data_IF_453541749438
#
_entry.id   IF_453541749438
#
_cell.length_a   1.000
_cell.length_b   1.000
_cell.length_c   1.000
_cell.angle_alpha   90.00
_cell.angle_beta   90.00
_cell.angle_gamma   90.00
#
_symmetry.space_group_name_H-M   'P 1'
#
loop_
_entity.id
_entity.type
_entity.pdbx_description
1 polymer ?
#
# COMPACT_ATOMS: atom_id res chain seq x y z
N UNK A 1 15.93 -9.02 10.39
CA UNK A 1 16.85 -9.08 10.71
C UNK A 1 17.66 -7.33 10.11
N UNK A 2 18.16 -6.46 11.42
CA UNK A 2 17.77 -4.89 10.37
C UNK A 2 19.15 -4.91 9.90
N UNK A 3 20.14 -6.13 9.67
CA UNK A 3 21.07 -5.63 8.27
C UNK A 3 20.79 -6.48 6.81
N UNK A 4 20.10 -7.97 7.34
CA UNK A 4 20.18 -8.46 6.20
C UNK A 4 18.81 -8.31 5.52
N UNK A 5 17.96 -7.10 5.73
CA UNK A 5 16.88 -7.11 4.87
C UNK A 5 17.64 -5.81 3.79
N UNK A 6 18.80 -5.13 4.22
CA UNK A 6 19.51 -4.42 3.14
C UNK A 6 20.04 -5.28 1.95
N UNK A 7 20.33 -6.55 2.44
CA UNK A 7 21.26 -7.54 1.20
C UNK A 7 20.00 -8.11 0.40
N UNK A 8 18.25 -8.11 1.00
CA UNK A 8 17.26 -8.66 0.23
C UNK A 8 17.00 -7.13 -0.56
N UNK A 9 16.55 -6.35 -0.26
CA UNK A 9 16.54 -4.76 -1.12
C UNK A 9 17.43 -4.95 -2.10
N UNK A 10 18.61 -5.32 -1.93
CA UNK A 10 20.29 -5.16 -3.09
C UNK A 10 19.68 -6.02 -4.51
N UNK A 11 19.42 -7.22 -3.68
CA UNK A 11 18.68 -8.23 -4.63
C UNK A 11 17.80 -7.70 -5.52
N UNK A 12 16.61 -7.07 -4.77
CA UNK A 12 15.29 -6.89 -5.74
C UNK A 12 15.16 -5.75 -6.24
N UNK A 13 16.65 -4.92 -5.94
CA UNK A 13 16.90 -3.60 -7.31
C UNK A 13 17.89 -4.39 -8.56
N UNK A 14 18.94 -4.91 -8.15
CA UNK A 14 19.88 -4.93 -8.71
C UNK A 14 19.90 -6.83 -9.23
N UNK A 15 19.79 -7.57 -8.31
CA UNK A 15 19.38 -9.10 -8.80
C UNK A 15 18.96 -9.45 -10.17
N UNK A 16 19.31 -10.60 -10.31
CA UNK A 16 18.71 -11.72 -11.40
C UNK A 16 16.88 -11.42 -11.37
N UNK A 17 15.70 -11.49 -12.39
CA UNK A 17 14.74 -11.84 -12.34
C UNK A 17 14.23 -12.81 -11.63
N UNK A 18 14.61 -14.14 -11.94
CA UNK A 18 14.45 -14.86 -10.98
C UNK A 18 14.89 -15.23 -9.42
N UNK A 19 15.66 -14.20 -9.03
CA UNK A 19 16.72 -14.61 -7.66
C UNK A 19 15.19 -13.38 -6.91
N UNK A 20 14.96 -12.50 -7.69
CA UNK A 20 13.74 -11.30 -7.15
C UNK A 20 12.18 -12.51 -7.05
N UNK A 21 11.81 -13.00 -7.55
CA UNK A 21 10.83 -14.06 -7.87
C UNK A 21 11.03 -15.17 -6.70
N UNK A 22 11.96 -15.25 -6.33
CA UNK A 22 12.09 -16.49 -5.01
C UNK A 22 11.89 -15.53 -3.57
N UNK A 23 12.08 -14.14 -3.75
CA UNK A 23 11.85 -13.27 -2.90
C UNK A 23 10.49 -13.47 -2.48
N UNK A 24 10.05 -12.20 -3.76
CA UNK A 24 8.51 -12.13 -4.04
C UNK A 24 8.03 -13.97 -3.17
N UNK A 25 8.42 -14.87 -3.55
CA UNK A 25 7.58 -15.80 -3.31
C UNK A 25 7.10 -16.13 -1.58
N UNK A 26 8.26 -15.49 -0.98
CA UNK A 26 8.62 -15.56 0.22
C UNK A 26 7.84 -14.95 1.08
N UNK A 27 7.34 -13.99 0.55
CA UNK A 27 6.51 -12.64 0.54
C UNK A 27 5.12 -12.81 0.62
N UNK A 28 4.79 -13.63 -0.49
CA UNK A 28 3.72 -13.70 -0.50
C UNK A 28 2.88 -14.72 0.43
N UNK A 29 1.38 -14.29 0.72
CA UNK A 29 0.62 -14.74 1.72
C UNK A 29 1.21 -14.25 3.70
N UNK A 30 2.13 -13.46 3.70
CA UNK A 30 2.60 -12.49 4.76
C UNK A 30 2.51 -11.14 4.30
N UNK A 31 1.82 -10.83 3.44
CA UNK A 31 2.44 -9.15 3.14
C UNK A 31 1.66 -8.33 4.23
N UNK A 32 0.55 -8.61 4.98
CA UNK A 32 0.23 -7.88 6.12
C UNK A 32 1.04 -7.98 7.27
N UNK A 33 1.91 -9.30 7.54
CA UNK A 33 2.48 -9.21 8.88
C UNK A 33 3.70 -8.81 8.58
N UNK A 34 4.79 -9.22 7.17
CA UNK A 34 5.83 -8.49 6.85
C UNK A 34 5.73 -6.93 7.02
N UNK A 35 4.35 -6.33 6.12
CA UNK A 35 4.33 -4.90 6.13
C UNK A 35 4.68 -3.97 7.28
N UNK A 36 4.07 -4.23 8.57
CA UNK A 36 4.20 -3.67 9.65
C UNK A 36 5.28 -4.08 10.64
N UNK A 37 6.46 -4.66 10.04
CA UNK A 37 7.65 -5.01 11.25
C UNK A 37 8.57 -4.11 9.95
N UNK A 38 9.12 -3.39 10.93
CA UNK A 38 10.02 -1.88 11.16
C UNK A 38 11.18 -2.42 9.89
N UNK A 39 11.38 -3.30 9.84
CA UNK A 39 12.82 -4.09 8.65
C UNK A 39 12.52 -4.68 7.13
N UNK A 40 11.37 -5.19 7.75
CA UNK A 40 10.66 -6.22 5.89
C UNK A 40 9.70 -5.48 5.73
N UNK A 41 9.20 -4.42 5.88
CA UNK A 41 7.59 -3.54 5.25
C UNK A 41 9.34 -2.28 4.37
N UNK A 42 10.46 -2.78 4.60
CA UNK A 42 11.38 -1.85 3.28
C UNK A 42 11.37 -2.90 2.29
N UNK A 43 11.38 -4.68 2.62
CA UNK A 43 11.60 -5.15 1.93
C UNK A 43 10.39 -5.61 0.80
N UNK A 44 9.32 -5.51 1.27
CA UNK A 44 8.05 -5.20 1.02
C UNK A 44 7.78 -4.27 -0.48
N UNK A 45 8.43 -3.12 0.29
CA UNK A 45 8.36 -2.13 -0.67
C UNK A 45 8.80 -2.13 -1.91
N UNK A 46 9.66 -2.78 -1.54
CA UNK A 46 10.94 -3.13 -2.74
C UNK A 46 10.59 -4.08 -3.72
N UNK A 47 10.13 -5.41 -2.86
CA UNK A 47 8.67 -6.21 -4.31
C UNK A 47 7.57 -5.46 -5.04
N UNK A 48 6.83 -4.70 -4.37
CA UNK A 48 6.27 -3.86 -5.24
C UNK A 48 6.69 -3.39 -6.21
N UNK A 49 7.77 -2.80 -5.81
CA UNK A 49 8.38 -1.66 -7.06
C UNK A 49 9.36 -2.22 -8.20
N UNK A 50 10.11 -3.22 -7.35
CA UNK A 50 10.99 -4.12 -8.89
C UNK A 50 10.65 -5.04 -8.71
N UNK A 51 9.15 -5.92 -8.50
CA UNK A 51 9.16 -7.27 -9.27
C UNK A 51 8.39 -7.21 -10.40
N UNK A 52 7.97 -8.40 -11.17
CA UNK A 52 7.45 -8.21 -12.43
C UNK A 52 5.72 -7.61 -12.56
N UNK A 53 5.41 -7.29 -13.51
CA UNK A 53 4.26 -6.72 -13.07
C UNK A 53 3.14 -7.32 -12.34
N UNK A 54 3.18 -8.70 -12.77
CA UNK A 54 2.40 -10.01 -12.52
C UNK A 54 2.29 -10.33 -11.16
N UNK A 55 3.61 -10.12 -10.51
CA UNK A 55 4.23 -10.81 -9.49
C UNK A 55 3.63 -9.63 -8.35
N UNK A 56 3.77 -8.23 -8.81
CA UNK A 56 3.20 -7.20 -8.14
C UNK A 56 1.71 -7.14 -8.20
N UNK A 57 1.07 -7.71 -9.08
CA UNK A 57 -0.59 -7.82 -9.02
C UNK A 57 -0.79 -8.68 -7.50
N UNK A 58 -0.35 -9.79 -7.71
CA UNK A 58 -0.48 -10.44 -6.61
C UNK A 58 -0.29 -9.70 -5.85
N UNK A 59 0.81 -9.40 -4.64
CA UNK A 59 0.82 -8.97 -3.67
C UNK A 59 -0.24 -7.87 -3.54
N UNK A 60 -0.61 -6.81 -4.27
CA UNK A 60 -1.37 -5.58 -4.17
C UNK A 60 -2.91 -6.83 -4.21
N UNK A 61 -3.25 -7.54 -4.58
CA UNK A 61 -4.42 -8.21 -4.83
C UNK A 61 -4.58 -8.78 -3.16
N UNK A 62 -3.51 -9.28 -2.75
CA UNK A 62 -3.65 -10.34 -1.46
C UNK A 62 -3.76 -9.05 -0.60
N UNK A 63 -3.56 -7.93 -0.55
CA UNK A 63 -3.68 -6.82 0.46
C UNK A 63 -5.42 -6.60 0.22
N UNK A 64 -6.02 -6.26 -1.10
CA UNK A 64 -7.11 -6.19 -1.20
C UNK A 64 -7.81 -7.04 -0.76
N UNK A 65 -8.19 -8.44 -0.96
CA UNK A 65 -8.61 -9.73 -0.31
C UNK A 65 -8.51 -10.20 0.95
N UNK A 66 -7.69 -10.34 1.60
CA UNK A 66 -7.31 -10.55 2.84
C UNK A 66 -7.85 -9.93 4.11
N UNK A 67 -8.66 -10.28 4.96
CA UNK A 67 -9.37 -9.51 6.13
C UNK A 67 -8.15 -9.67 7.44
N UNK A 68 -8.12 -9.41 8.39
CA UNK A 68 -7.65 -9.28 9.77
C UNK A 68 -8.85 -8.86 10.72
N UNK A 69 -9.02 -9.78 10.74
CA UNK A 69 -10.48 -9.66 12.28
C UNK A 69 -11.30 -9.41 11.52
N UNK A 70 -12.10 -8.24 12.23
CA UNK A 70 -13.17 -7.56 11.66
C UNK A 70 -12.89 -6.24 10.56
N UNK A 71 -11.51 -6.61 10.29
CA UNK A 71 -11.22 -5.69 8.94
C UNK A 71 -10.28 -5.76 7.99
N UNK A 72 -10.15 -5.19 7.32
CA UNK A 72 -9.46 -5.40 5.37
C UNK A 72 -8.34 -5.41 6.27
N UNK A 73 -7.12 -6.22 5.73
CA UNK A 73 -5.39 -6.07 5.99
C UNK A 73 -5.16 -4.44 5.17
N UNK A 74 -5.63 -3.99 4.09
CA UNK A 74 -5.57 -2.36 4.15
C UNK A 74 -5.32 -1.73 4.61
N UNK A 75 -7.39 -1.65 5.65
CA UNK A 75 -7.77 -1.03 6.69
C UNK A 75 -6.27 -0.64 7.53
N UNK A 76 -5.99 -2.32 8.21
CA UNK A 76 -5.13 -2.44 8.87
C UNK A 76 -3.57 -1.59 8.53
N UNK A 77 -3.24 -1.71 7.62
CA UNK A 77 -1.87 -1.08 7.26
C UNK A 77 -1.72 0.32 6.63
N UNK A 78 -3.24 0.67 6.48
CA UNK A 78 -3.25 2.39 6.13
C UNK A 78 -2.84 3.22 7.72
N UNK A 79 -3.08 2.10 9.05
CA UNK A 79 -3.45 3.27 9.73
C UNK A 79 -1.99 2.73 11.15
N UNK A 80 -1.09 1.81 10.03
CA UNK A 80 0.09 1.20 10.69
C UNK A 80 1.44 2.25 10.60
N UNK A 81 2.40 2.53 11.63
CA UNK A 81 3.21 3.23 11.52
C UNK A 81 4.47 2.88 10.44
N UNK A 82 4.61 1.24 10.11
CA UNK A 82 5.44 0.92 8.62
C UNK A 82 4.64 0.42 7.29
N UNK A 83 3.14 -0.07 7.88
CA UNK A 83 2.59 -0.37 6.50
C UNK A 83 1.91 0.82 5.94
N UNK A 84 1.78 1.70 6.01
CA UNK A 84 1.41 2.95 5.55
C UNK A 84 1.97 3.13 4.31
N UNK A 85 3.52 3.46 4.50
CA UNK A 85 4.31 3.33 3.80
C UNK A 85 4.03 2.41 2.61
N UNK A 86 4.27 0.71 2.68
CA UNK A 86 3.61 -0.03 1.62
C UNK A 86 2.67 0.39 0.90
N UNK A 87 1.25 0.64 1.57
CA UNK A 87 0.17 1.16 1.10
C UNK A 87 0.71 2.26 -0.16
N UNK A 88 1.05 3.42 0.17
CA UNK A 88 1.62 4.07 -0.48
C UNK A 88 2.14 3.67 -1.87
N UNK A 89 3.51 2.62 -1.61
CA UNK A 89 4.02 2.00 -2.55
C UNK A 89 3.16 1.35 -3.91
N UNK A 90 2.19 0.63 -3.18
CA UNK A 90 1.21 0.20 -3.93
C UNK A 90 0.25 0.94 -4.86
N UNK A 91 -0.27 2.15 -4.40
CA UNK A 91 -0.75 3.25 -5.10
C UNK A 91 0.15 3.87 -6.10
N UNK A 92 0.80 3.93 -5.53
CA UNK A 92 1.88 3.98 -6.70
C UNK A 92 1.97 3.61 -8.20
N UNK A 93 2.64 1.86 -7.48
CA UNK A 93 2.88 1.09 -8.83
C UNK A 93 1.90 0.16 -9.25
N UNK A 94 0.27 -0.07 -8.86
CA UNK A 94 -1.05 -0.44 -9.18
C UNK A 94 -0.93 -0.07 -10.70
N UNK A 95 -1.52 -1.48 -11.61
CA UNK A 95 -2.02 -1.53 -12.83
C UNK A 95 -3.51 0.01 -12.41
N UNK A 96 -4.16 0.31 -13.58
CA UNK A 96 -5.86 0.81 -13.53
C UNK A 96 -6.41 0.39 -12.75
N UNK A 97 -6.36 -1.03 -12.90
CA UNK A 97 -7.70 -1.89 -12.69
C UNK A 97 -7.95 -1.99 -11.39
N UNK A 98 -6.40 -2.50 -11.02
CA UNK A 98 -6.09 -2.59 -9.40
C UNK A 98 -6.34 -1.24 -8.38
N UNK A 99 -5.34 -0.34 -8.98
CA UNK A 99 -5.76 0.98 -8.50
C UNK A 99 -7.25 1.53 -8.02
N UNK A 100 -8.36 1.15 -9.45
CA UNK A 100 -10.02 1.47 -8.92
C UNK A 100 -10.35 0.42 -7.78
N UNK A 101 -9.65 -0.76 -7.35
CA UNK A 101 -10.14 -1.59 -6.29
C UNK A 101 -9.34 -1.12 -4.86
N UNK A 102 -8.36 -0.64 -4.52
CA UNK A 102 -7.49 -0.17 -3.68
C UNK A 102 -8.55 1.28 -3.54
N UNK A 103 -9.18 2.15 -4.76
CA UNK A 103 -9.45 2.95 -4.07
C UNK A 103 -10.86 3.07 -3.78
N UNK A 104 -11.77 2.24 -4.11
CA UNK A 104 -13.21 1.71 -3.58
C UNK A 104 -13.03 0.90 -2.16
N UNK A 105 -11.74 0.15 -1.67
CA UNK A 105 -11.57 -0.06 -0.59
C UNK A 105 -11.33 1.40 0.46
N UNK A 106 -10.95 1.87 0.16
CA UNK A 106 -10.11 3.35 0.88
C UNK A 106 -11.27 4.31 0.70
N UNK A 107 -12.01 4.93 0.36
CA UNK A 107 -13.60 5.50 -0.23
C UNK A 107 -14.31 5.57 1.31
N UNK A 108 -14.59 4.60 2.09
CA UNK A 108 -15.51 4.50 3.33
C UNK A 108 -14.53 4.77 4.29
N UNK A 109 -13.63 4.55 4.42
CA UNK A 109 -12.78 5.23 5.28
C UNK A 109 -12.35 6.42 5.50
N UNK A 110 -12.22 7.38 4.89
CA UNK A 110 -11.56 8.68 4.46
C UNK A 110 -11.59 9.71 5.86
N UNK A 111 -13.01 10.01 6.30
CA UNK A 111 -13.08 10.29 7.07
C UNK A 111 -12.52 10.01 9.10
N UNK A 112 -12.82 8.58 8.85
CA UNK A 112 -12.19 7.89 10.13
C UNK A 112 -9.91 8.16 9.49
N UNK A 113 -9.83 8.06 8.24
CA UNK A 113 -7.92 7.91 7.96
C UNK A 113 -7.46 9.52 8.53
N UNK A 114 -8.43 10.60 7.96
CA UNK A 114 -8.15 11.91 8.93
C UNK A 114 -7.66 12.16 9.95
N UNK A 115 -8.10 10.98 10.80
CA UNK A 115 -8.08 11.13 12.42
C UNK A 115 -6.48 10.32 13.00
N UNK A 116 -6.51 9.75 11.94
CA UNK A 116 -5.10 8.98 12.47
C UNK A 116 -3.72 9.20 11.92
N UNK A 117 -2.68 9.60 12.52
CA UNK A 117 -1.71 9.74 12.64
C UNK A 117 -1.12 9.64 11.68
N UNK A 118 -0.89 8.39 10.67
CA UNK A 118 -0.44 8.15 9.57
C UNK A 118 -1.78 7.41 8.92
N UNK A 119 -3.05 7.46 8.88
CA UNK A 119 -3.79 7.32 7.48
C UNK A 119 -3.98 8.43 6.93
N UNK A 120 -3.95 9.68 7.07
CA UNK A 120 -3.73 11.10 6.92
C UNK A 120 -2.67 11.32 5.44
N UNK A 121 -1.17 10.43 5.63
CA UNK A 121 -0.89 10.37 4.72
C UNK A 121 -0.93 9.58 3.45
N UNK A 122 -1.91 8.57 3.82
CA UNK A 122 -2.39 7.88 2.28
C UNK A 122 -3.46 8.77 1.49
N UNK A 123 -4.35 9.63 2.32
CA UNK A 123 -5.21 10.38 1.77
C UNK A 123 -4.12 11.57 0.38
N UNK A 124 -3.10 12.33 1.28
CA UNK A 124 -2.32 13.19 0.96
C UNK A 124 -1.70 12.62 -0.63
N UNK A 125 -1.58 11.32 -0.13
CA UNK A 125 -1.23 10.51 -1.62
C UNK A 125 -1.73 10.32 -2.37
N UNK A 126 -3.43 10.33 -2.07
CA UNK A 126 -4.11 10.41 -2.82
C UNK A 126 -4.56 11.42 -3.56
N UNK A 127 -4.58 12.26 -2.77
CA UNK A 127 -4.71 13.94 -3.10
C UNK A 127 -3.90 14.36 -4.48
N UNK A 128 -2.68 13.56 -4.18
CA UNK A 128 -1.44 13.79 -5.16
C UNK A 128 -1.58 13.30 -6.34
N UNK A 129 -1.99 12.39 -6.64
CA UNK A 129 -2.20 11.06 -7.82
C UNK A 129 -3.43 11.68 -8.44
N UNK A 130 -4.04 12.12 -8.18
CA UNK A 130 -6.03 13.11 -8.67
C UNK A 130 -4.84 14.11 -9.40
N UNK A 131 -4.66 14.93 -8.40
CA UNK A 131 -4.42 16.35 -9.32
C UNK A 131 -3.24 16.33 -10.26
N UNK A 132 -2.53 15.23 -10.25
CA UNK A 132 -1.19 14.40 -11.64
C UNK A 132 -2.32 13.79 -12.54
N UNK A 133 -3.61 13.66 -12.12
CA UNK A 133 -4.36 12.40 -13.18
C UNK A 133 -5.44 13.00 -13.99
N UNK A 134 -5.54 14.34 -13.81
CA UNK A 134 -6.40 15.29 -14.41
C UNK A 134 -8.49 14.16 -14.47
N UNK A 135 -8.76 14.35 -13.82
CA UNK A 135 -10.61 13.97 -13.39
C UNK A 135 -10.76 12.82 -12.90
N UNK A 136 -11.65 12.31 -11.85
CA UNK A 136 -12.81 12.21 -11.33
C UNK A 136 -12.69 11.48 -10.15
N UNK A 137 -12.87 13.02 -9.08
CA UNK A 137 -13.52 12.75 -8.17
C UNK A 137 -14.16 13.76 -8.28
N UNK A 138 -15.56 14.40 -8.16
CA UNK A 138 -15.99 15.39 -7.30
C UNK A 138 -16.19 15.59 -6.38
N UNK A 139 -16.66 16.86 -6.18
CA UNK A 139 -15.90 17.45 -4.50
C UNK A 139 -16.13 16.80 -3.27
N UNK A 140 -15.05 16.56 -2.94
CA UNK A 140 -14.51 15.60 -1.86
C UNK A 140 -15.45 16.51 -0.76
N UNK A 141 -16.35 16.55 -0.35
CA UNK A 141 -17.07 17.27 0.55
C UNK A 141 -16.48 18.10 1.64
N UNK A 142 -16.51 19.90 1.73
CA UNK A 142 -16.13 20.28 2.54
C UNK A 142 -17.05 20.15 3.89
N UNK A 143 -16.69 20.92 5.27
CA UNK A 143 -17.05 20.44 6.45
C UNK A 143 -18.59 21.33 6.25
N UNK A 144 -19.57 20.59 6.22
CA UNK A 144 -21.30 21.32 6.72
C UNK A 144 -20.62 21.73 8.02
N UNK A 145 -20.42 23.36 8.30
CA UNK A 145 -20.45 23.94 9.51
C UNK A 145 -22.08 24.58 9.25
N UNK A 146 -22.49 23.69 9.87
CA UNK A 146 -23.85 23.62 10.57
C UNK A 146 -24.11 24.50 11.94
N UNK A 147 -24.14 25.55 11.48
CA UNK A 147 -24.73 26.44 12.91
C UNK A 147 -25.55 27.03 13.00
N UNK A 148 -26.47 26.08 14.16
CA UNK A 148 -27.34 26.59 14.92
C UNK A 148 -26.78 28.40 15.77
#
# INVERSE_FOLDING_TARGET
DQYGNYVIQHVLEHGRPEDKSKIVAEVRGKVLLLSQHKFASNVVEKCVIHSSRAERGLLIDEVCCQKDGPHSALYTMMKDQYANYVVQRMIDMAEPAQRKIIMHKIRPHIATLRKYTYGKHILAKLEKYYMKSGSDLGPIGGPTNGLM
#
